data_IF_830719715655
#
_entry.id   IF_830719715655
#
_cell.length_a   1.000
_cell.length_b   1.000
_cell.length_c   1.000
_cell.angle_alpha   90.00
_cell.angle_beta   90.00
_cell.angle_gamma   90.00
#
_symmetry.space_group_name_H-M   'P 1'
#
loop_
_entity.id
_entity.type
_entity.pdbx_description
1 polymer ?
#
# COMPACT_ATOMS: atom_id res chain seq x y z
N UNK A 1 -13.70 21.94 1.58
CA UNK A 1 -13.88 20.75 1.06
C UNK A 1 -14.45 20.63 -0.26
N UNK A 2 -15.47 21.19 -0.51
CA UNK A 2 -16.14 21.46 -1.79
C UNK A 2 -15.37 21.70 -3.09
N UNK A 3 -14.57 22.57 -2.92
CA UNK A 3 -13.65 23.15 -4.08
C UNK A 3 -12.95 21.91 -4.12
N UNK A 4 -12.12 20.87 -3.19
CA UNK A 4 -11.27 19.95 -3.52
C UNK A 4 -12.15 18.83 -4.47
N UNK A 5 -13.27 18.28 -3.80
CA UNK A 5 -14.20 17.72 -4.53
C UNK A 5 -14.28 17.73 -6.50
N UNK A 6 -14.83 19.89 -6.55
CA UNK A 6 -14.58 19.43 -7.73
C UNK A 6 -13.36 19.43 -8.62
N UNK A 7 -12.30 19.80 -7.88
CA UNK A 7 -11.23 19.98 -9.26
C UNK A 7 -10.94 18.51 -9.09
N UNK A 8 -10.98 17.29 -8.13
CA UNK A 8 -10.72 15.86 -8.84
C UNK A 8 -11.85 15.54 -9.93
N UNK A 9 -13.05 16.06 -9.55
CA UNK A 9 -14.10 15.49 -10.66
C UNK A 9 -13.33 16.04 -11.81
N UNK A 10 -13.48 17.24 -12.34
CA UNK A 10 -12.79 18.13 -13.38
C UNK A 10 -11.33 17.29 -13.76
N UNK A 11 -10.65 16.38 -13.09
CA UNK A 11 -9.16 15.70 -13.39
C UNK A 11 -9.81 14.53 -14.27
N UNK A 12 -10.42 13.81 -13.26
CA UNK A 12 -11.38 12.44 -13.87
C UNK A 12 -11.84 12.60 -15.11
N UNK A 13 -13.03 13.43 -15.25
CA UNK A 13 -13.83 13.75 -16.38
C UNK A 13 -12.59 14.29 -17.84
N UNK A 14 -11.94 14.75 -17.24
CA UNK A 14 -10.82 14.79 -18.73
C UNK A 14 -10.12 13.90 -18.91
N UNK A 15 -9.70 13.08 -17.68
CA UNK A 15 -8.91 11.55 -18.39
C UNK A 15 -10.19 10.98 -18.96
N UNK A 16 -11.41 10.60 -18.50
CA UNK A 16 -11.99 9.87 -19.41
C UNK A 16 -12.17 10.49 -20.81
N UNK A 17 -12.48 11.46 -20.77
CA UNK A 17 -12.06 12.30 -23.00
C UNK A 17 -11.19 11.91 -23.21
N UNK A 18 -10.25 12.28 -22.65
CA UNK A 18 -8.72 11.82 -23.43
C UNK A 18 -8.74 10.20 -23.96
N UNK A 19 -8.97 9.28 -22.46
CA UNK A 19 -9.22 7.82 -22.84
C UNK A 19 -10.28 7.54 -24.21
N UNK A 20 -11.09 8.13 -24.75
CA UNK A 20 -12.02 7.77 -25.31
C UNK A 20 -11.92 8.11 -26.73
N UNK A 21 -10.66 8.61 -27.07
CA UNK A 21 -9.97 9.40 -28.46
C UNK A 21 -8.71 8.21 -28.59
N UNK A 22 -8.34 7.62 -28.13
CA UNK A 22 -7.41 6.66 -28.29
C UNK A 22 -7.70 5.66 -28.62
N UNK A 23 -8.35 4.86 -29.56
CA UNK A 23 -8.76 3.60 -30.37
C UNK A 23 -7.21 3.15 -30.52
N UNK A 24 -6.33 2.98 -29.95
CA UNK A 24 -4.55 2.57 -30.48
C UNK A 24 -5.20 1.03 -30.55
N UNK A 25 -4.50 0.69 -31.50
CA UNK A 25 -4.59 -1.08 -32.02
C UNK A 25 -4.00 -2.11 -30.98
N UNK A 26 -4.50 -3.28 -30.66
CA UNK A 26 -4.47 -3.96 -29.79
C UNK A 26 -3.29 -4.91 -29.83
N UNK A 27 -2.55 -4.48 -29.20
CA UNK A 27 -0.97 -5.50 -29.01
C UNK A 27 -2.05 -6.00 -27.52
N UNK A 28 -2.63 -7.15 -27.18
CA UNK A 28 -3.29 -7.22 -25.48
C UNK A 28 -2.33 -8.01 -25.02
N UNK A 29 -1.62 -7.67 -24.36
CA UNK A 29 -1.37 -8.48 -23.09
C UNK A 29 -2.02 -8.61 -22.36
N UNK A 30 -2.87 -9.61 -22.29
CA UNK A 30 -3.98 -9.56 -21.48
C UNK A 30 -3.96 -9.72 -19.86
N UNK A 31 -2.70 -10.22 -19.81
CA UNK A 31 -1.79 -10.07 -17.93
C UNK A 31 -0.90 -9.22 -17.87
N UNK A 32 -1.12 -8.41 -16.52
CA UNK A 32 0.04 -7.63 -16.38
C UNK A 32 0.27 -7.81 -15.13
N UNK A 33 1.64 -8.75 -14.28
CA UNK A 33 2.57 -8.94 -13.21
C UNK A 33 2.59 -7.53 -12.67
N UNK A 34 2.72 -6.76 -11.53
CA UNK A 34 3.60 -5.59 -10.71
C UNK A 34 3.62 -6.12 -9.67
N UNK A 35 5.04 -5.77 -9.54
CA UNK A 35 5.94 -5.83 -7.90
C UNK A 35 6.33 -4.54 -7.64
N UNK A 36 5.38 -4.19 -6.22
CA UNK A 36 5.85 -2.70 -5.81
C UNK A 36 6.89 -2.88 -4.76
N UNK A 37 8.27 -2.29 -4.66
CA UNK A 37 8.73 -2.09 -2.63
C UNK A 37 8.64 -0.64 -2.86
N UNK A 38 8.62 -0.32 -1.47
CA UNK A 38 8.61 1.16 -1.08
C UNK A 38 8.42 1.34 0.41
N UNK A 39 8.46 2.69 0.60
CA UNK A 39 8.22 3.12 2.05
C UNK A 39 6.99 3.26 2.00
N UNK A 40 6.95 3.01 4.00
CA UNK A 40 5.50 3.07 4.09
C UNK A 40 5.11 3.81 6.02
N UNK A 41 3.92 4.38 5.75
CA UNK A 41 4.14 5.09 7.40
C UNK A 41 2.11 4.68 7.53
N UNK A 42 2.73 4.09 9.08
CA UNK A 42 1.62 4.09 9.47
C UNK A 42 0.46 4.78 9.97
N UNK A 43 -0.80 4.94 10.40
CA UNK A 43 -1.36 6.31 10.90
C UNK A 43 -2.49 5.51 11.64
N UNK A 44 -1.73 5.24 12.69
CA UNK A 44 -2.75 4.74 14.01
C UNK A 44 -2.42 5.30 15.24
N UNK A 45 -3.45 4.93 16.51
CA UNK A 45 -2.90 5.53 17.76
C UNK A 45 -1.05 5.26 18.65
N UNK A 46 -0.83 4.29 17.20
CA UNK A 46 0.47 4.08 17.47
C UNK A 46 1.29 4.33 16.28
N UNK A 47 1.64 5.34 15.66
CA UNK A 47 2.04 5.49 13.97
C UNK A 47 3.58 4.67 14.48
N UNK A 48 3.58 4.35 13.05
CA UNK A 48 5.05 3.40 12.96
C UNK A 48 5.37 4.00 11.20
N UNK A 49 6.73 3.61 10.85
CA UNK A 49 7.59 3.65 9.76
C UNK A 49 8.06 2.77 9.14
N UNK A 50 7.96 1.93 8.21
CA UNK A 50 8.82 0.64 7.81
C UNK A 50 8.53 0.56 6.32
N UNK A 51 8.67 -0.76 5.73
CA UNK A 51 8.94 -0.91 4.05
C UNK A 51 7.90 -1.56 3.89
N UNK A 52 6.93 -1.49 2.62
CA UNK A 52 6.03 -2.25 2.04
C UNK A 52 6.30 -3.03 0.98
N UNK A 53 5.93 -4.18 0.88
CA UNK A 53 5.17 -4.68 -0.92
C UNK A 53 4.28 -4.50 -1.24
N UNK A 54 3.95 -4.46 -2.38
CA UNK A 54 2.80 -4.14 -3.23
C UNK A 54 2.85 -5.26 -4.20
N UNK A 55 2.03 -6.18 -4.69
CA UNK A 55 2.57 -6.97 -5.86
C UNK A 55 1.11 -7.21 -6.63
N UNK A 56 0.69 -7.58 -7.44
CA UNK A 56 -0.70 -7.41 -8.52
C UNK A 56 -0.76 -8.15 -9.36
N UNK A 57 -1.61 -9.13 -9.17
CA UNK A 57 -1.76 -9.79 -11.01
C UNK A 57 -3.12 -9.45 -11.72
N UNK A 58 -2.80 -8.95 -12.64
CA UNK A 58 -4.35 -8.08 -13.09
C UNK A 58 -4.20 -8.44 -14.61
N UNK A 59 -5.69 -9.24 -14.98
CA UNK A 59 -6.11 -9.77 -16.04
C UNK A 59 -7.13 -8.68 -16.80
N UNK A 60 -6.68 -7.86 -17.93
CA UNK A 60 -6.98 -6.90 -18.28
C UNK A 60 -7.59 -6.88 -19.83
N UNK A 61 -9.11 -7.32 -19.46
CA UNK A 61 -9.71 -7.93 -20.92
C UNK A 61 -10.08 -6.69 -22.00
N UNK A 62 -9.60 -5.37 -21.23
CA UNK A 62 -9.89 -4.22 -22.31
C UNK A 62 -8.74 -3.25 -22.07
N UNK A 63 -8.78 -2.41 -22.62
CA UNK A 63 -7.99 -1.40 -22.66
C UNK A 63 -7.94 -0.56 -21.11
N UNK A 64 -8.78 -0.36 -21.16
CA UNK A 64 -9.01 0.92 -19.79
C UNK A 64 -9.83 0.34 -18.71
N UNK A 65 -9.61 -1.43 -18.25
CA UNK A 65 -10.21 -1.73 -16.99
C UNK A 65 -9.34 -3.04 -17.07
N UNK A 66 -9.28 -3.84 -15.25
CA UNK A 66 -8.54 -4.71 -15.44
C UNK A 66 -8.94 -5.51 -14.03
N UNK A 67 -8.57 -6.64 -13.82
CA UNK A 67 -9.41 -7.45 -12.44
C UNK A 67 -8.65 -8.11 -11.88
N UNK A 68 -7.99 -7.89 -10.65
CA UNK A 68 -6.73 -8.81 -10.25
C UNK A 68 -6.88 -8.83 -8.61
N UNK A 69 -5.14 -9.30 -8.05
CA UNK A 69 -5.55 -10.19 -6.80
C UNK A 69 -4.25 -9.01 -6.82
N UNK A 70 -4.71 -8.32 -5.68
CA UNK A 70 -3.41 -7.55 -4.68
C UNK A 70 -3.21 -8.62 -3.21
N UNK A 71 -1.63 -8.46 -3.08
CA UNK A 71 -1.01 -8.82 -2.13
C UNK A 71 0.46 -8.30 -1.76
N UNK A 72 0.20 -8.40 -0.47
CA UNK A 72 1.51 -7.42 0.34
C UNK A 72 1.84 -7.73 1.57
N UNK A 73 3.17 -7.10 1.81
CA UNK A 73 3.30 -7.17 3.63
C UNK A 73 3.74 -5.49 3.79
N UNK A 74 3.21 -5.01 4.83
CA UNK A 74 3.86 -4.22 5.29
C UNK A 74 5.14 -4.52 6.90
N UNK A 75 5.90 -4.19 6.64
CA UNK A 75 6.88 -4.12 8.21
C UNK A 75 7.12 -3.11 8.55
N UNK A 76 6.88 -2.62 10.14
CA UNK A 76 7.13 -1.37 10.44
C UNK A 76 7.84 -1.36 11.88
N UNK A 77 8.92 -0.93 11.96
CA UNK A 77 10.56 -0.38 12.53
C UNK A 77 9.78 -0.09 14.25
N UNK A 78 9.60 -0.50 15.18
CA UNK A 78 9.17 -0.38 16.42
C UNK A 78 9.54 1.59 16.50
N UNK A 79 8.37 2.17 16.82
CA UNK A 79 8.83 3.29 17.04
C UNK A 79 8.87 3.89 18.61
N UNK A 80 9.96 3.60 18.72
CA UNK A 80 10.33 4.28 20.22
C UNK A 80 9.47 5.68 20.71
N UNK A 81 8.14 5.77 21.37
CA UNK A 81 7.43 6.28 22.05
C UNK A 81 7.86 6.89 23.02
N UNK A 82 9.00 8.02 23.04
CA UNK A 82 9.30 8.92 24.48
C UNK A 82 7.85 9.89 24.21
N UNK A 83 6.92 9.05 25.07
CA UNK A 83 5.67 9.88 25.84
C UNK A 83 6.29 10.26 27.30
N UNK A 84 6.16 11.69 27.91
CA UNK A 84 6.75 12.11 29.00
C UNK A 84 6.21 10.74 30.13
N UNK A 85 5.89 9.32 30.28
CA UNK A 85 5.60 8.26 31.03
C UNK A 85 6.65 8.39 32.02
N UNK A 86 6.67 8.15 33.16
CA UNK A 86 7.94 8.01 34.28
C UNK A 86 8.59 7.28 33.16
N UNK A 87 10.15 7.53 34.07
CA UNK A 87 11.06 6.95 33.34
C UNK A 87 11.40 5.46 33.57
N UNK A 88 10.28 4.78 34.14
CA UNK A 88 10.38 3.41 34.32
C UNK A 88 9.77 2.41 33.17
N UNK A 89 9.19 3.04 32.19
CA UNK A 89 8.59 2.19 31.21
C UNK A 89 8.80 2.16 29.82
N UNK A 90 9.41 1.48 29.17
CA UNK A 90 9.76 1.28 27.90
C UNK A 90 9.00 0.64 27.07
N UNK A 91 7.95 0.79 26.16
CA UNK A 91 7.40 -0.06 25.01
C UNK A 91 7.91 0.20 23.76
N UNK A 92 8.03 -1.51 22.84
CA UNK A 92 8.58 -1.67 21.65
C UNK A 92 7.29 -2.09 20.93
N UNK A 93 7.31 -1.36 19.94
CA UNK A 93 6.10 -2.13 18.88
C UNK A 93 6.44 -2.64 17.56
N UNK A 94 6.82 -4.02 17.19
CA UNK A 94 7.00 -4.41 15.83
C UNK A 94 5.82 -4.72 15.32
N UNK A 95 5.50 -4.02 14.10
CA UNK A 95 4.20 -4.29 13.52
C UNK A 95 4.39 -5.13 12.23
N UNK A 96 3.61 -6.32 11.69
CA UNK A 96 3.82 -6.81 10.20
C UNK A 96 2.23 -6.83 10.28
N UNK A 97 2.38 -6.78 8.95
CA UNK A 97 0.71 -6.74 8.43
C UNK A 97 1.02 -7.50 7.12
N UNK A 98 0.04 -8.83 6.63
CA UNK A 98 -0.05 -9.18 5.75
C UNK A 98 -1.25 -9.06 5.05
N UNK A 99 -1.39 -8.90 3.54
CA UNK A 99 -2.70 -8.37 2.90
C UNK A 99 -2.62 -9.26 1.61
N UNK A 100 -4.06 -9.72 1.52
CA UNK A 100 -4.26 -10.05 0.44
C UNK A 100 -5.97 -10.27 -0.39
N UNK A 101 -6.10 -9.54 -1.37
CA UNK A 101 -7.28 -9.62 -1.54
C UNK A 101 -7.97 -9.54 -3.17
N UNK A 102 -9.06 -9.30 -3.94
CA UNK A 102 -9.70 -8.83 -4.83
C UNK A 102 -9.22 -7.30 -5.12
N UNK A 103 -9.03 -6.87 -6.31
CA UNK A 103 -8.48 -5.71 -7.27
C UNK A 103 -9.54 -5.50 -8.38
N UNK A 104 -9.75 -3.95 -8.60
CA UNK A 104 -10.46 -3.59 -9.71
C UNK A 104 -9.64 -2.49 -10.17
N UNK A 105 -8.84 -2.42 -11.47
CA UNK A 105 -7.78 -1.35 -11.87
C UNK A 105 -8.86 -0.80 -13.35
N UNK A 106 -8.35 0.77 -12.95
CA UNK A 106 -8.44 1.48 -14.36
C UNK A 106 -7.45 2.19 -14.70
N UNK A 107 -7.42 2.00 -15.81
CA UNK A 107 -6.27 2.52 -16.95
C UNK A 107 -6.79 4.02 -17.47
N UNK A 108 -7.07 4.70 -17.15
CA UNK A 108 -7.45 6.24 -17.74
C UNK A 108 -6.18 6.80 -18.94
N UNK A 109 -4.88 6.06 -19.00
CA UNK A 109 -3.28 6.20 -19.73
C UNK A 109 -3.13 5.10 -19.92
N UNK A 110 -2.92 4.42 -20.84
CA UNK A 110 -2.59 3.10 -21.54
C UNK A 110 -2.02 3.29 -22.84
N UNK A 111 -1.06 3.63 -23.38
CA UNK A 111 -0.27 4.00 -24.47
C UNK A 111 0.63 3.25 -24.62
N UNK A 112 1.55 3.03 -26.11
CA UNK A 112 2.83 2.68 -26.19
C UNK A 112 3.64 2.68 -25.18
N UNK A 113 4.07 3.92 -24.57
CA UNK A 113 5.15 3.93 -23.91
C UNK A 113 4.90 4.47 -22.05
N UNK A 114 3.10 5.43 -22.54
CA UNK A 114 2.76 5.62 -20.57
C UNK A 114 1.39 4.27 -20.14
N UNK A 115 1.40 3.80 -19.00
CA UNK A 115 0.40 3.27 -18.70
C UNK A 115 0.25 4.69 -16.97
N UNK A 116 -0.97 4.97 -16.72
CA UNK A 116 -1.20 5.03 -15.36
C UNK A 116 -2.80 4.19 -15.16
N UNK A 117 -2.39 4.13 -13.85
CA UNK A 117 -3.79 3.30 -13.12
C UNK A 117 -4.13 3.67 -11.93
N UNK A 118 -5.28 3.77 -11.75
CA UNK A 118 -6.01 3.94 -10.15
C UNK A 118 -6.60 2.13 -10.48
N UNK A 119 -6.77 2.01 -8.78
CA UNK A 119 -6.91 0.74 -8.52
C UNK A 119 -7.44 1.18 -7.39
N UNK A 120 -8.94 0.05 -6.70
CA UNK A 120 -9.40 -0.37 -5.48
C UNK A 120 -9.59 -1.86 -5.15
N UNK A 121 -9.40 -2.38 -4.01
CA UNK A 121 -9.31 -3.47 -3.61
C UNK A 121 -10.00 -3.26 -2.28
N UNK A 122 -10.74 -4.90 -2.23
CA UNK A 122 -11.14 -5.40 -0.67
C UNK A 122 -10.12 -6.67 -0.30
N UNK A 123 -9.29 -6.34 0.76
CA UNK A 123 -8.28 -7.29 1.26
C UNK A 123 -8.65 -7.77 2.86
N UNK A 124 -8.11 -8.74 2.57
CA UNK A 124 -8.25 -9.69 4.35
C UNK A 124 -6.61 -9.20 4.26
N UNK A 125 -6.18 -8.68 6.04
CA UNK A 125 -5.43 -8.33 6.77
C UNK A 125 -5.25 -9.58 8.00
N UNK A 126 -3.76 -9.89 7.73
CA UNK A 126 -3.49 -10.77 8.72
C UNK A 126 -2.09 -9.72 9.92
N UNK A 127 -2.35 -9.31 10.51
CA UNK A 127 -1.37 -8.61 11.64
C UNK A 127 -1.08 -9.17 12.72
N UNK A 128 0.25 -9.19 12.41
CA UNK A 128 1.18 -9.49 13.89
C UNK A 128 2.12 -8.49 14.75
N UNK A 129 1.34 -8.43 15.81
CA UNK A 129 1.60 -7.21 16.55
C UNK A 129 2.75 -7.90 17.75
N UNK A 130 4.14 -7.58 18.03
CA UNK A 130 4.93 -7.97 18.56
C UNK A 130 5.14 -6.26 19.41
N UNK A 131 4.81 -7.11 21.27
CA UNK A 131 4.95 -5.73 22.11
C UNK A 131 5.62 -6.02 23.07
N UNK A 132 6.62 -5.36 22.76
CA UNK A 132 7.98 -5.77 24.01
C UNK A 132 7.92 -4.98 24.99
N UNK A 133 7.75 -5.10 26.51
CA UNK A 133 7.91 -3.82 27.48
C UNK A 133 9.30 -4.79 28.35
N UNK A 134 9.97 -2.92 29.18
CA UNK A 134 10.55 -3.27 30.07
C UNK A 134 10.10 -2.45 30.85
N UNK A 135 10.25 -2.64 32.02
CA UNK A 135 10.11 -2.06 33.50
C UNK A 135 11.56 -1.80 34.26
N UNK A 136 11.92 -0.40 34.22
CA UNK A 136 12.88 0.18 34.77
C UNK A 136 12.72 0.13 36.48
N UNK A 137 13.55 -0.40 36.96
CA UNK A 137 14.14 -0.23 38.55
C UNK A 137 14.54 0.99 38.89
N UNK A 138 13.89 2.42 39.30
CA UNK A 138 14.71 3.38 39.65
C UNK A 138 16.19 3.30 40.76
N UNK A 139 15.46 2.59 41.90
CA UNK A 139 16.32 1.88 42.77
C UNK A 139 17.84 1.33 42.48
N UNK A 140 17.36 0.34 41.58
CA UNK A 140 18.66 -0.46 40.78
C UNK A 140 19.34 0.35 39.99
N UNK A 141 19.03 1.51 39.14
CA UNK A 141 19.42 1.51 37.63
C UNK A 141 19.47 1.13 36.89
N UNK A 142 18.75 -0.27 36.77
CA UNK A 142 18.38 -1.16 35.74
C UNK A 142 17.49 -1.93 35.22
N UNK A 143 16.85 -2.30 34.65
CA UNK A 143 16.19 -2.54 33.82
C UNK A 143 15.62 -4.29 34.39
N UNK A 144 14.26 -4.54 35.26
CA UNK A 144 14.48 -5.37 36.00
C UNK A 144 13.62 -6.42 35.50
N UNK A 145 13.07 -6.41 34.65
CA UNK A 145 11.78 -7.27 33.95
C UNK A 145 12.06 -7.07 32.36
N UNK A 146 11.47 -7.57 31.63
CA UNK A 146 11.14 -8.00 30.18
C UNK A 146 9.69 -9.12 29.71
N UNK A 147 8.91 -7.95 29.35
CA UNK A 147 7.41 -9.22 29.02
C UNK A 147 7.51 -8.88 27.34
N UNK A 148 7.13 -9.91 26.64
CA UNK A 148 7.01 -9.87 25.20
C UNK A 148 5.30 -10.09 24.99
N UNK A 149 4.63 -9.65 24.45
CA UNK A 149 3.08 -10.13 24.36
C UNK A 149 2.85 -10.00 22.54
N UNK A 150 2.88 -10.98 22.38
CA UNK A 150 2.03 -11.16 20.58
C UNK A 150 0.67 -10.97 20.41
N UNK A 151 -0.08 -10.48 19.67
CA UNK A 151 -1.46 -10.42 19.54
C UNK A 151 -1.71 -10.49 17.99
N UNK A 152 -2.32 -11.39 17.45
CA UNK A 152 -2.91 -11.67 15.91
C UNK A 152 -3.99 -11.06 15.94
N UNK A 153 -4.12 -10.31 14.67
CA UNK A 153 -5.45 -9.56 14.56
C UNK A 153 -5.60 -9.81 12.96
N UNK A 154 -6.98 -10.65 12.67
CA UNK A 154 -7.19 -10.52 11.41
C UNK A 154 -8.66 -9.83 10.94
N UNK A 155 -8.66 -9.35 9.94
CA UNK A 155 -9.27 -8.12 9.43
C UNK A 155 -9.74 -8.28 8.05
N UNK A 156 -11.05 -7.42 7.68
CA UNK A 156 -11.34 -6.64 6.33
C UNK A 156 -10.78 -5.67 6.02
N UNK A 157 -10.34 -5.17 5.40
CA UNK A 157 -10.30 -3.95 4.79
C UNK A 157 -9.72 -3.31 3.27
N UNK A 158 -9.95 -2.16 2.85
CA UNK A 158 -9.99 -1.66 1.65
C UNK A 158 -8.67 -0.96 1.44
N UNK A 159 -8.00 -1.33 0.00
CA UNK A 159 -7.14 -0.75 -0.40
C UNK A 159 -7.47 0.33 -1.13
N UNK A 160 -6.83 1.09 -2.05
CA UNK A 160 -6.63 2.25 -3.08
C UNK A 160 -4.96 2.32 -3.90
N UNK A 161 -4.96 2.60 -4.60
CA UNK A 161 -3.74 2.80 -5.79
C UNK A 161 -3.67 3.18 -6.57
N UNK A 162 -2.87 4.31 -7.16
CA UNK A 162 -2.45 5.58 -8.30
C UNK A 162 -0.90 5.05 -8.64
N UNK A 163 -1.06 5.13 -10.14
CA UNK A 163 0.23 4.51 -10.26
C UNK A 163 0.63 4.84 -11.68
N UNK A 164 1.72 5.15 -12.03
CA UNK A 164 2.69 5.85 -13.17
C UNK A 164 3.39 4.58 -13.82
N UNK A 165 3.29 3.86 -15.01
CA UNK A 165 4.52 2.93 -15.79
C UNK A 165 5.23 3.69 -16.78
N UNK A 166 6.31 3.50 -17.03
CA UNK A 166 6.88 3.85 -18.56
C UNK A 166 7.48 2.68 -19.06
N UNK A 167 6.76 1.76 -20.12
CA UNK A 167 6.83 0.96 -20.71
C UNK A 167 8.16 1.06 -21.52
N UNK A 168 9.27 0.17 -21.22
CA UNK A 168 10.76 -0.31 -21.67
C UNK A 168 10.71 -1.32 -23.39
N UNK A 169 9.55 -1.48 -23.56
CA UNK A 169 9.35 -1.84 -24.61
C UNK A 169 7.67 -2.86 -24.65
N UNK A 170 7.69 -4.16 -25.28
CA UNK A 170 6.25 -4.45 -25.46
C UNK A 170 5.97 -5.54 -23.81
N UNK A 171 6.93 -5.91 -23.20
CA UNK A 171 6.55 -6.75 -22.30
C UNK A 171 7.42 -6.28 -20.49
N UNK A 172 7.80 -5.27 -20.32
CA UNK A 172 8.59 -4.92 -19.41
C UNK A 172 7.94 -3.24 -19.08
N UNK A 173 7.75 -2.73 -17.66
CA UNK A 173 6.98 -1.48 -17.31
C UNK A 173 8.17 -0.70 -15.80
N UNK A 174 8.75 0.43 -16.07
CA UNK A 174 9.45 0.30 -14.52
C UNK A 174 8.35 1.60 -14.42
N UNK A 175 7.99 2.04 -12.98
CA UNK A 175 7.12 2.70 -12.37
C UNK A 175 7.33 3.34 -11.01
N UNK A 176 6.23 4.10 -10.09
CA UNK A 176 5.92 4.70 -9.23
C UNK A 176 4.64 4.13 -8.62
N UNK A 177 4.34 3.86 -7.57
CA UNK A 177 2.83 3.56 -7.51
C UNK A 177 2.77 4.29 -5.66
N UNK A 178 1.49 4.79 -5.52
CA UNK A 178 1.58 4.78 -4.37
C UNK A 178 0.44 4.53 -4.24
N UNK A 179 0.31 3.67 -2.79
CA UNK A 179 -0.99 2.78 -2.36
C UNK A 179 -1.19 3.21 -0.49
N UNK A 180 -2.41 3.02 -0.68
CA UNK A 180 -2.62 2.78 0.47
C UNK A 180 -4.10 1.57 0.98
N UNK A 181 -3.25 1.35 2.46
CA UNK A 181 -4.74 0.62 3.04
C UNK A 181 -5.45 0.68 4.30
N UNK A 182 -6.63 0.47 4.24
CA UNK A 182 -7.00 0.94 5.49
C UNK A 182 -8.05 -0.63 6.28
N UNK A 183 -7.54 -0.89 7.21
CA UNK A 183 -7.83 -2.08 8.15
C UNK A 183 -8.43 -1.46 9.34
N UNK A 184 -9.80 -1.66 9.72
CA UNK A 184 -10.08 -1.81 11.27
C UNK A 184 -9.86 -0.42 12.10
N UNK A 185 -8.59 0.07 12.14
CA UNK A 185 -8.06 1.03 13.56
C UNK A 185 -6.68 1.52 13.27
N UNK A 186 -6.29 0.84 10.98
CA UNK A 186 -5.11 0.98 11.21
C UNK A 186 -5.05 1.70 9.56
N UNK A 187 -4.43 2.86 9.03
CA UNK A 187 -4.49 3.36 7.65
C UNK A 187 -2.93 3.39 7.53
N UNK A 188 -2.55 2.89 6.58
CA UNK A 188 -1.13 2.63 5.53
C UNK A 188 -1.29 3.45 4.45
N UNK A 189 0.14 4.27 4.11
CA UNK A 189 0.13 5.16 3.00
C UNK A 189 1.85 4.69 2.57
N UNK A 190 1.89 4.03 1.31
CA UNK A 190 2.42 3.58 1.20
C UNK A 190 3.46 4.18 -0.54
N UNK A 191 4.25 4.86 -0.58
CA UNK A 191 5.29 4.81 -1.71
C UNK A 191 6.15 3.85 -2.09
N UNK A 192 5.75 3.61 -3.41
CA UNK A 192 6.71 2.67 -4.13
C UNK A 192 7.33 2.96 -5.32
N UNK A 193 8.67 2.34 -5.98
CA UNK A 193 8.63 1.73 -6.69
C UNK A 193 8.46 0.63 -7.81
N UNK A 194 8.01 0.00 -8.73
CA UNK A 194 7.69 -0.78 -9.21
C UNK A 194 8.24 -1.12 -10.40
N UNK A 195 7.95 -2.56 -10.81
CA UNK A 195 8.44 -3.14 -12.17
C UNK A 195 6.79 -4.16 -12.02
N UNK A 196 6.84 -3.66 -13.61
CA UNK A 196 6.12 -4.80 -14.22
C UNK A 196 6.01 -5.65 -15.23
N UNK A 197 5.39 -6.63 -15.70
CA UNK A 197 5.57 -7.98 -16.44
C UNK A 197 4.32 -7.63 -17.67
N UNK A 198 4.40 -7.58 -18.70
CA UNK A 198 3.02 -8.11 -19.55
C UNK A 198 3.17 -9.15 -20.28
N UNK A 199 2.19 -9.66 -20.58
CA UNK A 199 2.46 -11.09 -21.11
C UNK A 199 1.06 -11.55 -21.60
#
# INVERSE_FOLDING_TARGET
>A
MKRLFSSVFVVIACCMVLSAGNRQKENSSNWLLMSGYGYSVMLSEMPGEGYSTVNSFVWQPKSCWGFGLDYGMNYHNPVKFSFDEPINYQRTRRHNNFFVGPSVYWFPINTTKHRVHVSGSVNYFHTNDLNQYRDFDTGLQEYTSQRTDEVVINSIGLGAGLGYAYKLGEHVELGARFYTSWSQEEFHLMGMLNIGFAF
#
